data_IF_821273912616
#
_entry.id   IF_821273912616
#
_cell.length_a   1.000
_cell.length_b   1.000
_cell.length_c   1.000
_cell.angle_alpha   90.00
_cell.angle_beta   90.00
_cell.angle_gamma   90.00
#
_symmetry.space_group_name_H-M   'P 1'
#
loop_
_entity.id
_entity.type
_entity.pdbx_description
1 polymer ?
#
# COMPACT_ATOMS: atom_id res chain seq x y z
N UNK A 1 97.86 -1.28 1.49
CA UNK A 1 98.43 -1.53 0.27
C UNK A 1 97.19 -0.62 -0.88
N UNK A 2 97.64 0.12 -2.15
CA UNK A 2 96.76 0.45 -3.70
C UNK A 2 95.88 0.80 -3.26
N UNK A 3 95.05 2.15 -3.26
CA UNK A 3 95.78 3.01 -4.35
C UNK A 3 94.79 2.72 -5.68
N UNK A 4 93.83 3.90 -6.30
CA UNK A 4 93.92 4.74 -7.49
C UNK A 4 92.77 5.53 -7.11
N UNK A 5 92.95 6.58 -7.31
CA UNK A 5 92.64 7.72 -8.47
C UNK A 5 91.71 7.39 -9.28
N UNK A 6 90.82 8.15 -9.78
CA UNK A 6 90.61 8.81 -11.08
C UNK A 6 89.14 9.68 -10.96
N UNK A 7 89.77 11.00 -11.39
CA UNK A 7 89.42 12.37 -11.89
C UNK A 7 87.91 12.22 -12.53
N UNK A 8 86.76 13.47 -11.72
CA UNK A 8 85.59 13.97 -12.52
C UNK A 8 85.67 14.25 -13.90
N UNK A 9 84.83 14.34 -14.68
CA UNK A 9 85.03 15.28 -15.89
C UNK A 9 83.29 15.88 -15.78
N UNK A 10 83.10 17.07 -15.84
CA UNK A 10 81.69 17.55 -15.65
C UNK A 10 81.59 17.67 -17.20
N UNK A 11 80.03 17.04 -17.58
CA UNK A 11 79.48 17.44 -18.45
C UNK A 11 78.45 18.11 -18.37
N UNK A 12 78.37 19.50 -18.81
CA UNK A 12 77.42 20.13 -19.03
C UNK A 12 76.58 20.02 -20.34
N UNK A 13 75.62 19.31 -19.85
CA UNK A 13 74.59 19.57 -21.55
C UNK A 13 73.84 20.28 -20.88
N UNK A 14 73.59 21.40 -22.07
CA UNK A 14 72.53 22.65 -22.24
C UNK A 14 71.38 21.82 -22.85
N UNK A 15 70.27 21.53 -21.96
CA UNK A 15 69.20 21.37 -22.29
C UNK A 15 68.17 22.37 -23.01
N UNK A 16 67.92 22.96 -24.40
CA UNK A 16 67.33 23.96 -25.43
C UNK A 16 65.97 23.37 -25.66
N UNK A 17 65.50 24.01 -24.26
CA UNK A 17 63.52 23.93 -24.64
C UNK A 17 63.11 24.04 -25.73
N UNK A 18 62.85 23.41 -26.91
CA UNK A 18 62.45 24.18 -28.16
C UNK A 18 60.69 24.66 -28.05
N UNK A 19 60.17 26.16 -28.04
CA UNK A 19 59.17 26.60 -27.93
C UNK A 19 57.57 26.29 -28.66
N UNK A 20 58.28 24.62 -28.90
CA UNK A 20 56.74 24.16 -29.50
C UNK A 20 56.03 23.66 -28.44
N UNK A 21 56.61 22.71 -27.22
CA UNK A 21 55.96 22.54 -26.58
C UNK A 21 55.21 23.01 -25.62
N UNK A 22 55.46 24.27 -25.25
CA UNK A 22 54.71 25.20 -24.39
C UNK A 22 53.55 25.58 -24.43
N UNK A 23 52.82 25.61 -25.77
CA UNK A 23 52.05 26.13 -26.19
C UNK A 23 50.55 24.66 -25.93
N UNK A 24 51.18 23.28 -26.64
CA UNK A 24 50.99 21.92 -26.27
C UNK A 24 50.03 22.02 -24.67
N UNK A 25 51.06 22.11 -23.88
CA UNK A 25 50.71 22.15 -22.48
C UNK A 25 49.79 22.39 -22.06
N UNK A 26 49.47 24.31 -22.95
CA UNK A 26 48.78 25.27 -22.55
C UNK A 26 47.19 24.81 -22.95
N UNK A 27 47.20 24.18 -24.01
CA UNK A 27 45.75 23.80 -24.39
C UNK A 27 45.76 22.51 -23.76
N UNK A 28 46.33 21.83 -23.20
CA UNK A 28 45.86 20.28 -22.24
C UNK A 28 45.68 20.98 -21.00
N UNK A 29 45.93 22.05 -20.50
CA UNK A 29 45.73 22.32 -18.92
C UNK A 29 44.34 23.21 -19.07
N UNK A 30 43.96 23.74 -20.44
CA UNK A 30 42.74 25.04 -21.08
C UNK A 30 41.33 23.57 -21.43
N UNK A 31 41.70 22.56 -21.91
CA UNK A 31 40.62 21.12 -22.32
C UNK A 31 40.43 20.45 -20.71
N UNK A 32 41.45 20.64 -19.41
CA UNK A 32 41.10 19.80 -17.94
C UNK A 32 40.46 21.42 -17.20
N UNK A 33 40.59 22.30 -17.36
CA UNK A 33 39.72 23.28 -16.78
C UNK A 33 38.21 23.43 -17.16
N UNK A 34 37.54 22.77 -18.69
CA UNK A 34 36.44 23.06 -19.51
C UNK A 34 35.62 21.37 -18.83
N UNK A 35 36.21 20.59 -18.25
CA UNK A 35 35.54 19.37 -17.98
C UNK A 35 35.11 19.45 -16.62
N UNK A 36 35.81 19.99 -15.61
CA UNK A 36 35.40 20.73 -14.11
C UNK A 36 34.10 21.62 -13.74
N UNK A 37 33.53 21.99 -14.75
CA UNK A 37 32.17 22.71 -14.37
C UNK A 37 31.18 21.91 -15.22
N UNK A 38 30.55 20.81 -14.97
CA UNK A 38 29.41 20.60 -15.41
C UNK A 38 28.78 19.55 -13.98
N UNK A 39 29.40 20.57 -12.94
CA UNK A 39 28.02 20.43 -11.78
C UNK A 39 26.68 20.73 -12.50
N UNK A 40 26.09 20.51 -13.27
CA UNK A 40 24.50 20.02 -13.20
C UNK A 40 23.88 20.65 -11.76
N UNK A 41 23.79 21.66 -11.71
CA UNK A 41 23.15 21.81 -10.37
C UNK A 41 21.70 21.44 -10.98
N UNK A 42 21.08 20.49 -10.21
CA UNK A 42 19.81 20.17 -10.40
C UNK A 42 18.82 21.56 -9.87
N UNK A 43 18.51 21.74 -10.79
CA UNK A 43 17.72 22.83 -10.42
C UNK A 43 16.36 22.30 -9.78
N UNK A 44 16.31 22.73 -8.71
CA UNK A 44 15.04 22.25 -8.21
C UNK A 44 13.81 22.37 -8.75
N UNK A 45 13.58 21.43 -9.89
CA UNK A 45 12.35 21.57 -10.53
C UNK A 45 11.06 21.95 -9.45
N UNK A 46 9.97 22.25 -9.21
CA UNK A 46 8.68 22.61 -8.50
C UNK A 46 8.27 21.04 -8.51
N UNK A 47 8.12 20.31 -7.29
CA UNK A 47 7.98 19.07 -6.68
C UNK A 47 6.15 19.56 -7.21
N UNK A 48 5.76 18.21 -7.80
CA UNK A 48 4.76 18.17 -8.33
C UNK A 48 3.79 17.98 -7.12
N UNK A 49 2.54 18.86 -6.92
CA UNK A 49 1.81 18.17 -5.59
C UNK A 49 0.64 17.55 -5.64
N UNK A 50 0.68 16.38 -4.84
CA UNK A 50 -0.32 15.48 -4.67
C UNK A 50 -1.53 15.37 -3.86
N UNK A 51 -2.19 15.33 -3.39
CA UNK A 51 -2.62 14.71 -2.17
C UNK A 51 -2.90 13.32 -2.05
N UNK A 52 -2.79 12.50 -0.64
CA UNK A 52 -2.76 11.19 -0.62
C UNK A 52 -3.44 10.85 0.75
N UNK A 53 -4.86 10.41 0.08
CA UNK A 53 -5.82 9.92 1.23
C UNK A 53 -5.62 8.71 1.34
N UNK A 54 -5.26 8.12 3.09
CA UNK A 54 -5.00 6.93 3.42
C UNK A 54 -5.76 6.36 4.75
N UNK A 55 -6.16 5.39 4.60
CA UNK A 55 -6.78 4.88 6.06
C UNK A 55 -5.67 4.72 6.93
N UNK A 56 -5.66 5.02 8.25
CA UNK A 56 -4.75 4.74 9.42
C UNK A 56 -5.08 3.15 10.19
N UNK A 57 -5.94 2.70 9.21
CA UNK A 57 -5.48 0.93 9.98
C UNK A 57 -4.71 0.15 9.62
N UNK A 58 -4.63 0.09 7.83
CA UNK A 58 -3.41 -1.21 7.54
C UNK A 58 -3.03 -1.09 6.23
N UNK A 59 -2.59 0.28 5.88
CA UNK A 59 -1.86 0.87 4.51
C UNK A 59 -0.25 0.92 5.12
N UNK A 60 0.37 -0.10 5.40
CA UNK A 60 1.75 0.09 6.23
C UNK A 60 2.91 1.14 5.26
N UNK A 61 2.70 0.40 3.55
CA UNK A 61 3.87 1.04 2.54
C UNK A 61 3.55 3.12 2.57
N UNK A 62 2.40 2.88 2.88
CA UNK A 62 2.26 4.21 2.64
C UNK A 62 2.86 5.36 3.80
N UNK A 63 2.82 4.49 4.98
CA UNK A 63 3.22 5.28 6.32
C UNK A 63 4.54 5.56 5.75
N UNK A 64 5.15 4.37 5.16
CA UNK A 64 7.03 4.10 5.39
C UNK A 64 7.33 4.95 4.63
N UNK A 65 7.08 5.06 3.17
CA UNK A 65 6.81 6.47 2.17
C UNK A 65 7.03 7.91 3.18
N UNK A 66 5.75 8.08 3.52
CA UNK A 66 5.75 9.48 4.52
C UNK A 66 6.80 9.68 4.97
N UNK A 67 7.04 8.77 5.99
CA UNK A 67 8.18 9.02 7.21
C UNK A 67 8.94 8.78 7.28
N UNK A 68 10.04 7.82 5.72
CA UNK A 68 11.21 8.36 5.52
C UNK A 68 11.09 9.57 4.48
N UNK A 69 10.17 10.60 3.67
CA UNK A 69 10.53 11.21 3.04
C UNK A 69 10.39 10.90 2.01
N UNK A 70 10.08 9.73 1.20
CA UNK A 70 10.65 9.20 0.22
C UNK A 70 9.48 9.54 -1.34
N UNK A 71 8.28 10.35 -0.83
CA UNK A 71 7.78 10.97 -1.56
C UNK A 71 8.35 12.07 -2.05
N UNK A 72 9.31 12.75 -1.38
CA UNK A 72 10.00 14.03 -1.20
C UNK A 72 11.12 13.89 -1.93
N UNK A 73 11.45 12.36 -1.55
CA UNK A 73 12.72 12.44 -2.44
C UNK A 73 12.43 12.04 -4.17
N UNK A 74 11.42 11.55 -4.61
CA UNK A 74 10.92 11.58 -5.87
C UNK A 74 10.42 12.62 -6.47
N UNK A 75 10.29 13.24 -5.85
CA UNK A 75 9.58 15.03 -6.80
C UNK A 75 8.52 15.03 -6.44
N UNK A 76 7.79 14.69 -5.46
CA UNK A 76 6.09 15.04 -4.65
C UNK A 76 5.98 16.08 -3.66
N UNK A 77 5.38 16.60 -3.65
CA UNK A 77 4.91 17.63 -3.09
C UNK A 77 3.70 16.80 -1.95
N UNK A 78 4.16 15.65 -1.34
CA UNK A 78 2.55 14.86 -1.26
C UNK A 78 1.94 15.24 -0.19
N UNK A 79 0.91 15.82 -0.12
CA UNK A 79 -0.05 16.22 1.54
C UNK A 79 -0.50 14.74 2.07
N UNK A 80 -0.70 14.62 3.17
CA UNK A 80 -1.10 13.33 3.58
C UNK A 80 -2.89 13.95 4.21
N UNK A 81 -3.64 12.65 3.95
CA UNK A 81 -4.78 13.00 4.15
C UNK A 81 -5.62 11.49 4.68
N UNK A 82 -5.50 11.84 6.18
CA UNK A 82 -5.52 10.43 7.09
C UNK A 82 -7.06 10.24 7.07
N UNK A 83 -7.54 8.77 7.08
CA UNK A 83 -9.16 8.39 7.61
C UNK A 83 -8.95 7.20 8.13
N UNK A 84 -10.50 6.76 9.14
CA UNK A 84 -10.39 6.37 9.67
C UNK A 84 -10.09 4.51 9.32
N UNK A 85 -10.78 4.46 7.84
CA UNK A 85 -10.72 3.52 7.19
C UNK A 85 -10.58 3.77 5.48
N UNK A 86 -10.30 2.28 4.69
CA UNK A 86 -10.04 2.76 3.29
C UNK A 86 -11.06 3.06 2.68
N UNK A 87 -12.41 2.86 2.69
CA UNK A 87 -13.81 2.98 1.87
C UNK A 87 -13.83 4.83 2.27
N UNK A 88 -13.40 5.10 3.49
CA UNK A 88 -13.98 6.99 3.24
C UNK A 88 -12.25 7.24 2.69
N UNK A 89 -11.29 6.94 2.71
CA UNK A 89 -10.14 7.26 2.05
C UNK A 89 -10.23 7.27 0.19
N UNK A 90 -11.29 6.12 -0.22
CA UNK A 90 -11.68 5.76 -1.75
C UNK A 90 -12.74 7.18 -1.89
N UNK A 91 -13.45 7.12 -1.29
CA UNK A 91 -14.80 8.30 -1.47
C UNK A 91 -14.17 9.83 -1.72
N UNK A 92 -13.23 10.30 -0.48
CA UNK A 92 -12.02 11.08 -1.26
C UNK A 92 -11.57 11.58 -2.71
N UNK A 93 -11.01 10.46 -2.98
CA UNK A 93 -10.99 10.87 -4.46
C UNK A 93 -11.78 10.49 -5.73
N UNK A 94 -12.78 9.81 -5.02
CA UNK A 94 -14.38 10.01 -6.07
C UNK A 94 -15.17 11.05 -5.71
N UNK A 95 -15.14 11.94 -4.33
CA UNK A 95 -15.53 13.64 -4.47
C UNK A 95 -14.22 14.32 -4.84
N UNK A 96 -13.19 14.08 -5.49
CA UNK A 96 -12.25 15.38 -5.99
C UNK A 96 -11.56 16.22 -4.92
N UNK A 97 -11.06 15.18 -3.41
CA UNK A 97 -10.68 16.21 -2.28
C UNK A 97 -9.12 15.11 -2.37
N UNK A 98 -8.81 14.26 -2.90
CA UNK A 98 -7.56 13.90 -3.11
C UNK A 98 -7.32 13.24 -4.52
N UNK A 99 -6.12 13.42 -4.59
CA UNK A 99 -5.96 12.74 -6.18
C UNK A 99 -5.35 11.00 -6.34
N UNK A 100 -5.01 10.77 -5.07
CA UNK A 100 -4.55 8.83 -4.71
C UNK A 100 -5.50 9.17 -3.55
N UNK A 101 -5.90 7.31 -3.40
CA UNK A 101 -6.63 6.84 -2.38
C UNK A 101 -5.64 5.45 -1.78
N UNK A 102 -5.89 5.48 -0.78
CA UNK A 102 -5.49 3.47 -0.26
C UNK A 102 -6.92 3.03 -0.74
N UNK A 103 -7.35 1.99 -0.58
CA UNK A 103 -8.20 1.36 -0.41
C UNK A 103 -8.17 -0.49 -0.36
N UNK A 104 -9.32 -1.09 0.44
CA UNK A 104 -9.47 -2.70 -0.12
C UNK A 104 -9.99 -2.96 -1.50
N UNK A 105 -10.07 -4.32 -1.76
CA UNK A 105 -10.63 -4.20 -3.30
C UNK A 105 -12.44 -4.45 -2.88
N UNK A 106 -13.07 -4.45 -1.66
CA UNK A 106 -14.16 -4.55 -1.88
C UNK A 106 -14.96 -2.85 -1.81
N UNK A 107 -14.29 -1.78 -1.40
CA UNK A 107 -14.88 -0.54 -1.74
C UNK A 107 -14.23 -0.44 -3.13
N UNK A 108 -13.19 -1.00 -3.70
CA UNK A 108 -12.72 -0.31 -5.41
C UNK A 108 -14.41 -1.40 -6.30
N UNK A 109 -14.31 -2.30 -5.86
CA UNK A 109 -15.65 -3.17 -6.04
C UNK A 109 -17.19 -2.56 -6.55
N UNK A 110 -17.63 -2.19 -5.26
CA UNK A 110 -18.68 -1.25 -5.41
C UNK A 110 -18.40 0.38 -5.97
N UNK A 111 -17.63 0.54 -5.85
CA UNK A 111 -17.10 2.05 -6.69
C UNK A 111 -17.31 1.84 -8.22
N UNK A 112 -16.59 0.53 -8.85
CA UNK A 112 -16.73 0.46 -9.81
C UNK A 112 -18.14 0.15 -10.37
N UNK A 113 -18.88 -0.87 -9.91
CA UNK A 113 -20.37 -1.62 -9.25
C UNK A 113 -21.14 0.11 -9.54
N UNK A 114 -20.68 1.06 -8.65
CA UNK A 114 -21.73 2.29 -8.87
C UNK A 114 -21.36 3.31 -9.75
N UNK A 115 -20.33 3.05 -10.81
CA UNK A 115 -20.14 3.96 -11.94
C UNK A 115 -19.07 4.89 -11.99
N UNK A 116 -18.38 4.65 -10.64
CA UNK A 116 -17.29 5.54 -10.38
C UNK A 116 -15.94 5.63 -11.62
N UNK A 117 -15.38 6.67 -11.79
CA UNK A 117 -14.17 6.45 -12.72
C UNK A 117 -12.90 6.30 -11.82
N UNK A 118 -13.01 5.47 -11.05
CA UNK A 118 -11.78 5.40 -10.57
C UNK A 118 -10.70 4.27 -11.19
N UNK A 119 -9.27 4.18 -11.18
CA UNK A 119 -8.71 3.04 -11.57
C UNK A 119 -7.90 2.68 -10.15
N UNK A 120 -7.14 1.34 -10.66
CA UNK A 120 -6.38 0.67 -9.42
C UNK A 120 -5.21 1.00 -10.39
N UNK A 121 -3.63 1.39 -9.60
CA UNK A 121 -2.47 1.96 -9.84
C UNK A 121 -1.41 0.42 -9.32
N UNK A 122 -1.64 0.16 -8.10
CA UNK A 122 -0.97 -1.01 -7.95
C UNK A 122 -2.02 -1.76 -6.74
N UNK A 123 -1.61 -3.07 -6.55
CA UNK A 123 -1.45 -3.88 -5.27
C UNK A 123 -0.43 -3.07 -4.28
N UNK A 124 -0.29 -2.83 -3.08
CA UNK A 124 0.68 -2.76 -2.15
C UNK A 124 0.59 -3.38 -1.06
N UNK A 125 -0.54 -4.11 -0.48
CA UNK A 125 0.08 -5.40 -0.11
C UNK A 125 -1.35 -6.33 -0.35
N UNK A 126 -1.03 -7.53 0.39
CA UNK A 126 -2.00 -8.38 0.98
C UNK A 126 -2.38 -9.75 2.08
N UNK A 127 -4.16 -9.98 2.01
CA UNK A 127 -3.46 -10.94 3.43
C UNK A 127 -4.59 -11.21 3.40
N UNK A 128 -5.00 -12.55 3.74
CA UNK A 128 -5.92 -13.98 4.18
C UNK A 128 -6.28 -13.91 5.69
N UNK A 129 -6.05 -13.13 6.78
CA UNK A 129 -5.78 -13.35 7.87
C UNK A 129 -6.44 -11.48 8.66
N UNK A 130 -6.69 -10.75 8.08
CA UNK A 130 -6.99 -9.38 8.22
C UNK A 130 -8.53 -9.38 8.63
N UNK A 131 -9.70 -10.24 8.28
CA UNK A 131 -11.15 -9.95 9.09
C UNK A 131 -11.31 -10.93 9.63
N UNK A 132 -12.47 -11.12 10.34
CA UNK A 132 -12.60 -12.28 11.12
C UNK A 132 -14.29 -11.70 11.70
N UNK A 133 -14.88 -12.70 12.13
CA UNK A 133 -16.06 -12.95 12.77
C UNK A 133 -15.71 -12.92 14.58
N UNK A 134 -15.88 -11.99 15.23
CA UNK A 134 -15.53 -12.14 16.21
C UNK A 134 -16.89 -11.88 17.36
N UNK A 135 -17.23 -13.00 18.00
CA UNK A 135 -18.84 -13.08 18.55
C UNK A 135 -18.17 -13.48 20.26
N UNK A 136 -19.30 -13.18 21.43
CA UNK A 136 -19.63 -13.76 22.86
C UNK A 136 -19.98 -14.64 22.77
N UNK A 137 -19.85 -15.78 23.76
CA UNK A 137 -19.70 -16.90 23.93
C UNK A 137 -20.78 -17.03 24.48
N UNK A 138 -20.67 -15.59 25.68
CA UNK A 138 -22.31 -15.92 26.52
C UNK A 138 -23.78 -15.41 25.86
N UNK A 139 -23.48 -15.00 24.77
CA UNK A 139 -24.39 -14.59 23.87
C UNK A 139 -25.08 -16.31 22.78
N UNK A 140 -24.39 -17.27 23.52
CA UNK A 140 -24.70 -18.80 22.77
C UNK A 140 -23.66 -19.07 21.27
N UNK A 141 -22.53 -18.39 21.04
CA UNK A 141 -21.94 -18.64 20.11
C UNK A 141 -20.88 -19.17 20.28
N UNK A 142 -20.38 -20.67 19.57
CA UNK A 142 -19.51 -21.16 20.31
C UNK A 142 -18.85 -21.73 18.16
N UNK A 143 -19.89 -21.86 17.73
CA UNK A 143 -19.47 -22.44 16.67
C UNK A 143 -20.23 -21.70 15.77
N UNK A 144 -20.05 -21.61 13.68
CA UNK A 144 -20.50 -21.56 13.09
C UNK A 144 -21.77 -21.23 12.78
N UNK A 145 -22.57 -22.83 13.19
CA UNK A 145 -23.78 -22.92 13.45
C UNK A 145 -24.74 -21.75 13.85
N UNK A 146 -24.17 -21.49 15.19
CA UNK A 146 -24.37 -20.52 16.23
C UNK A 146 -25.44 -19.20 15.67
N UNK A 147 -24.65 -19.23 14.69
CA UNK A 147 -25.24 -17.82 13.73
C UNK A 147 -26.37 -17.62 13.80
N UNK A 148 -27.04 -18.54 13.39
CA UNK A 148 -28.61 -18.46 12.88
C UNK A 148 -29.79 -17.99 13.57
N UNK A 149 -30.04 -16.84 13.48
CA UNK A 149 -30.79 -15.97 14.27
C UNK A 149 -30.57 -14.85 15.05
N UNK A 150 -28.78 -14.76 15.06
CA UNK A 150 -28.10 -13.90 15.35
C UNK A 150 -27.33 -12.24 14.63
N UNK A 151 -27.51 -11.44 15.36
CA UNK A 151 -27.15 -10.26 14.96
C UNK A 151 -25.56 -9.79 14.91
N UNK A 152 -25.03 -9.26 13.42
CA UNK A 152 -23.52 -9.57 13.64
C UNK A 152 -24.17 -7.71 13.17
N UNK A 153 -22.37 -7.41 13.70
CA UNK A 153 -22.27 -6.45 13.69
C UNK A 153 -21.63 -5.65 12.03
N UNK A 154 -21.55 -5.19 11.03
CA UNK A 154 -20.47 -5.01 10.23
C UNK A 154 -20.91 -4.04 9.36
N UNK A 155 -19.22 -3.23 8.86
CA UNK A 155 -19.34 -1.92 8.07
C UNK A 155 -19.78 -2.35 6.40
N UNK A 156 -20.92 -2.52 5.97
CA UNK A 156 -21.18 -2.77 4.78
C UNK A 156 -20.36 -2.07 3.52
N UNK A 157 -20.22 -2.41 2.88
CA UNK A 157 -19.52 -2.63 1.85
C UNK A 157 -17.97 -2.44 1.72
N UNK A 158 -17.22 -3.22 2.98
CA UNK A 158 -15.67 -3.30 2.86
C UNK A 158 -15.58 -5.14 2.79
N UNK A 159 -14.56 -5.10 3.08
CA UNK A 159 -13.65 -6.51 2.84
C UNK A 159 -14.42 -7.15 4.13
N UNK A 160 -14.89 -6.99 5.31
CA UNK A 160 -15.33 -7.47 6.64
C UNK A 160 -16.50 -7.90 6.25
N UNK A 161 -17.64 -7.21 5.37
CA UNK A 161 -18.80 -7.22 4.80
C UNK A 161 -19.01 -8.35 4.09
N UNK A 162 -17.41 -8.59 3.15
CA UNK A 162 -17.28 -9.79 2.23
C UNK A 162 -16.97 -10.81 2.66
N UNK A 163 -16.25 -10.81 3.59
CA UNK A 163 -15.30 -12.35 4.11
C UNK A 163 -16.27 -12.66 5.14
N UNK A 164 -17.70 -11.64 6.50
CA UNK A 164 -18.79 -12.46 6.85
C UNK A 164 -19.57 -13.23 5.73
N UNK A 165 -19.92 -12.73 4.72
CA UNK A 165 -21.27 -13.26 3.63
C UNK A 165 -20.51 -14.50 3.19
N UNK A 166 -18.83 -14.62 2.73
CA UNK A 166 -18.02 -15.94 2.45
C UNK A 166 -18.13 -16.68 3.54
N UNK A 167 -17.98 -16.43 4.45
CA UNK A 167 -17.71 -17.80 6.02
C UNK A 167 -19.11 -17.99 6.33
N UNK A 168 -19.66 -17.41 6.28
CA UNK A 168 -21.54 -17.84 6.82
C UNK A 168 -21.72 -18.75 5.34
N UNK A 169 -21.40 -18.23 4.27
CA UNK A 169 -22.15 -19.65 3.36
C UNK A 169 -21.17 -20.68 3.21
N UNK A 170 -19.92 -20.65 3.31
CA UNK A 170 -18.95 -21.80 3.38
C UNK A 170 -19.28 -22.97 4.62
N UNK A 171 -19.85 -22.00 5.78
CA UNK A 171 -20.53 -23.16 6.57
C UNK A 171 -21.67 -23.44 6.36
N UNK A 172 -22.57 -22.89 5.30
CA UNK A 172 -23.96 -23.72 5.20
C UNK A 172 -25.03 -22.93 6.06
N UNK A 173 -24.59 -21.59 6.29
CA UNK A 173 -25.52 -20.64 6.99
C UNK A 173 -26.28 -19.76 5.70
N UNK A 174 -27.55 -20.04 6.29
CA UNK A 174 -28.26 -18.80 5.24
C UNK A 174 -27.92 -17.91 5.90
N UNK A 175 -27.65 -16.82 5.06
CA UNK A 175 -27.43 -15.58 5.15
C UNK A 175 -29.06 -14.83 5.51
N UNK A 176 -29.82 -14.81 4.58
CA UNK A 176 -31.25 -14.39 5.27
C UNK A 176 -31.60 -14.74 6.82
N UNK A 177 -30.72 -15.83 7.87
CA UNK A 177 -31.16 -16.32 9.07
C UNK A 177 -29.80 -15.44 9.80
N UNK A 178 -29.22 -14.63 9.30
CA UNK A 178 -28.61 -13.84 10.47
C UNK A 178 -28.91 -12.47 9.95
N UNK A 179 -29.30 -11.55 11.16
CA UNK A 179 -29.32 -9.83 11.01
C UNK A 179 -27.59 -9.37 10.81
N UNK A 180 -28.04 -9.18 9.39
CA UNK A 180 -26.84 -7.31 9.24
C UNK A 180 -26.88 -6.55 9.99
N UNK A 181 -26.02 -5.57 10.99
CA UNK A 181 -26.64 -4.55 11.81
C UNK A 181 -25.30 -3.26 11.09
N UNK A 182 -25.01 -2.48 10.26
CA UNK A 182 -24.51 -1.69 9.25
C UNK A 182 -23.86 -0.47 10.60
N UNK A 183 -22.59 -0.75 10.80
CA UNK A 183 -22.03 0.02 11.81
C UNK A 183 -20.73 0.16 11.42
N UNK A 184 -20.14 1.61 11.85
CA UNK A 184 -18.90 1.76 11.90
C UNK A 184 -18.13 0.74 12.68
N UNK A 185 -16.49 0.87 12.66
CA UNK A 185 -15.72 -0.43 13.57
C UNK A 185 -15.44 0.51 14.66
N UNK A 186 -15.52 1.97 15.15
CA UNK A 186 -16.10 2.61 15.88
C UNK A 186 -16.78 2.16 17.01
N UNK A 187 -17.94 2.01 16.43
CA UNK A 187 -19.19 1.16 17.51
C UNK A 187 -19.03 0.01 17.74
N UNK A 188 -18.38 -0.93 17.59
CA UNK A 188 -18.72 -2.22 17.51
C UNK A 188 -18.36 -2.52 18.84
N UNK A 189 -17.24 -2.04 19.69
CA UNK A 189 -16.49 -2.46 20.60
C UNK A 189 -18.33 -2.08 21.65
N UNK A 190 -18.92 -0.82 21.93
CA UNK A 190 -19.64 -0.69 22.53
C UNK A 190 -20.69 -1.47 21.86
N UNK A 191 -21.66 -1.68 20.80
CA UNK A 191 -22.47 -3.00 20.46
C UNK A 191 -22.18 -4.32 21.02
N UNK A 192 -21.22 -4.27 21.00
CA UNK A 192 -20.80 -6.25 21.73
C UNK A 192 -21.14 -5.73 23.23
N UNK A 193 -20.44 -4.84 23.53
CA UNK A 193 -20.37 -5.04 25.15
C UNK A 193 -21.81 -4.45 25.58
N UNK A 194 -22.49 -3.74 25.11
CA UNK A 194 -24.44 -3.44 25.31
C UNK A 194 -25.39 -4.64 24.72
N UNK A 195 -24.66 -5.78 24.30
CA UNK A 195 -25.73 -6.32 23.88
C UNK A 195 -26.56 -6.42 22.47
N UNK A 196 -26.32 -4.85 21.74
CA UNK A 196 -27.21 -4.87 20.85
C UNK A 196 -26.70 -5.67 19.29
N UNK A 197 -25.64 -6.17 19.22
CA UNK A 197 -25.03 -7.26 18.47
C UNK A 197 -24.71 -8.40 19.34
N UNK A 198 -24.58 -9.51 18.50
CA UNK A 198 -24.38 -10.81 19.35
C UNK A 198 -22.78 -11.03 18.99
N UNK A 199 -22.29 -10.67 17.91
CA UNK A 199 -21.14 -10.70 17.07
C UNK A 199 -20.69 -9.06 16.41
N UNK A 200 -19.23 -9.30 15.81
CA UNK A 200 -19.50 -7.99 14.58
C UNK A 200 -18.19 -8.70 13.73
N UNK A 201 -18.40 -8.47 12.56
CA UNK A 201 -17.15 -8.56 11.31
C UNK A 201 -16.17 -7.40 11.24
N UNK A 202 -14.99 -7.48 11.84
CA UNK A 202 -14.03 -6.59 11.75
C UNK A 202 -12.80 -7.33 11.19
N UNK A 203 -12.16 -5.91 11.09
CA UNK A 203 -10.57 -6.49 10.36
C UNK A 203 -9.38 -6.03 11.77
N UNK A 204 -8.12 -5.98 11.51
CA UNK A 204 -7.51 -5.73 12.24
C UNK A 204 -7.03 -3.79 12.01
N UNK A 205 -6.52 -3.05 12.68
CA UNK A 205 -6.06 -4.01 14.34
C UNK A 205 -7.26 -3.54 15.23
N UNK A 206 -8.96 -3.21 15.12
CA UNK A 206 -9.59 -3.30 15.91
C UNK A 206 -10.45 -4.65 16.39
N UNK A 207 -9.87 -5.66 15.39
CA UNK A 207 -10.55 -7.07 15.81
C UNK A 207 -9.11 -7.23 17.26
N UNK A 208 -7.97 -7.35 17.23
CA UNK A 208 -7.51 -7.53 18.07
C UNK A 208 -7.08 -7.07 19.11
N UNK A 209 -8.06 -5.83 19.37
CA UNK A 209 -8.27 -4.94 20.35
C UNK A 209 -10.16 -5.46 21.05
N UNK A 210 -10.49 -5.83 20.64
CA UNK A 210 -11.68 -6.27 21.10
C UNK A 210 -11.55 -7.89 21.60
N UNK A 211 -10.22 -8.39 20.75
CA UNK A 211 -10.25 -10.28 21.27
C UNK A 211 -9.71 -9.88 22.75
N UNK A 212 -8.97 -8.98 22.69
CA UNK A 212 -8.25 -8.84 24.37
C UNK A 212 -9.21 -7.99 25.20
N UNK A 213 -10.32 -7.10 24.66
CA UNK A 213 -10.82 -6.45 25.27
C UNK A 213 -12.04 -7.70 25.76
N UNK A 214 -12.35 -8.51 25.50
CA UNK A 214 -13.54 -9.89 25.44
C UNK A 214 -12.96 -11.14 25.91
N UNK A 215 -12.06 -11.44 26.28
CA UNK A 215 -10.72 -12.27 26.90
C UNK A 215 -11.42 -13.43 26.69
N UNK A 216 -11.91 -14.65 27.27
CA UNK A 216 -12.08 -15.61 27.63
C UNK A 216 -13.68 -15.39 26.72
N UNK A 217 -14.49 -14.60 27.25
CA UNK A 217 -15.95 -14.48 26.51
C UNK A 217 -15.58 -14.40 25.01
N UNK A 218 -15.06 -13.86 24.62
CA UNK A 218 -14.66 -13.89 22.93
C UNK A 218 -14.11 -14.81 21.87
N UNK A 219 -14.68 -15.12 20.91
CA UNK A 219 -14.41 -16.66 19.72
C UNK A 219 -14.38 -15.78 18.42
N UNK A 220 -12.78 -15.53 18.27
CA UNK A 220 -12.50 -15.45 16.39
C UNK A 220 -12.63 -16.46 15.64
N UNK A 221 -13.96 -16.07 14.71
CA UNK A 221 -14.36 -16.98 13.14
C UNK A 221 -13.24 -16.54 12.17
N UNK A 222 -12.09 -17.36 11.68
CA UNK A 222 -11.39 -17.09 10.83
C UNK A 222 -11.72 -17.98 9.46
N UNK A 223 -10.69 -18.13 8.38
CA UNK A 223 -10.72 -18.84 7.61
C UNK A 223 -10.49 -18.47 6.08
N UNK A 224 -8.96 -19.05 5.89
CA UNK A 224 -8.25 -18.20 5.68
C UNK A 224 -8.23 -18.80 4.03
N UNK A 225 -8.80 -19.46 3.84
CA UNK A 225 -8.87 -20.27 2.44
C UNK A 225 -9.81 -19.75 1.46
N UNK A 226 -11.08 -19.00 2.33
CA UNK A 226 -11.99 -17.84 1.23
C UNK A 226 -11.79 -16.82 0.80
N UNK A 227 -10.89 -16.07 1.73
CA UNK A 227 -10.65 -14.65 0.62
C UNK A 227 -8.85 -14.43 0.96
N UNK A 228 -8.63 -13.42 -0.02
CA UNK A 228 -7.19 -13.11 -0.12
C UNK A 228 -7.55 -11.54 -0.21
N UNK A 229 -7.72 -10.47 0.89
CA UNK A 229 -7.63 -9.36 0.92
C UNK A 229 -6.63 -8.58 0.45
N UNK A 230 -7.00 -7.57 -0.96
CA UNK A 230 -5.72 -6.83 -1.64
C UNK A 230 -6.16 -5.37 -1.21
N UNK A 231 -5.20 -4.75 -1.14
CA UNK A 231 -5.20 -3.67 -1.04
C UNK A 231 -4.49 -2.93 -1.75
N UNK A 232 -4.88 -1.83 -2.30
CA UNK A 232 -4.73 -1.29 -3.80
C UNK A 232 -4.24 0.46 -3.33
N UNK A 233 -3.45 0.93 -4.01
CA UNK A 233 -3.03 2.51 -4.48
C UNK A 233 -4.32 2.52 -5.28
N UNK A 234 -5.12 4.02 -5.53
CA UNK A 234 -6.32 4.11 -6.31
C UNK A 234 -6.22 5.43 -6.73
N UNK A 235 -6.66 6.01 -8.25
CA UNK A 235 -6.83 7.48 -8.12
C UNK A 235 -8.07 7.23 -9.24
N UNK A 236 -8.83 8.79 -9.72
CA UNK A 236 -9.44 8.81 -10.89
C UNK A 236 -8.60 8.38 -11.98
N UNK A 237 -9.30 7.87 -13.28
CA UNK A 237 -9.25 7.70 -14.56
C UNK A 237 -8.78 8.84 -15.30
N UNK A 238 -9.19 9.90 -15.03
CA UNK A 238 -8.88 11.19 -16.27
C UNK A 238 -7.07 11.55 -15.29
N UNK A 239 -6.90 11.37 -13.61
CA UNK A 239 -5.68 11.80 -13.50
C UNK A 239 -4.60 11.44 -13.76
N UNK A 240 -4.77 9.65 -13.88
CA UNK A 240 -3.66 8.82 -14.19
C UNK A 240 -3.14 9.35 -15.27
N UNK A 241 -4.38 9.59 -16.44
CA UNK A 241 -4.03 9.89 -17.82
C UNK A 241 -3.39 11.38 -17.66
N UNK A 242 -3.58 12.46 -16.97
CA UNK A 242 -3.28 13.46 -16.89
C UNK A 242 -2.17 13.81 -16.18
N UNK A 243 -1.79 12.96 -15.29
CA UNK A 243 -0.30 13.19 -14.54
C UNK A 243 0.62 12.31 -14.56
N UNK A 244 0.84 11.50 -15.46
CA UNK A 244 1.43 9.75 -15.22
C UNK A 244 2.84 9.76 -14.75
N UNK A 245 3.75 10.97 -15.05
CA UNK A 245 4.72 11.24 -14.04
C UNK A 245 4.28 11.03 -12.49
N UNK A 246 3.62 11.85 -11.70
CA UNK A 246 2.94 11.32 -10.55
C UNK A 246 2.97 10.30 -10.19
N UNK A 247 1.90 9.57 -10.73
CA UNK A 247 1.90 8.25 -10.51
C UNK A 247 3.48 7.21 -10.41
N UNK A 248 4.04 7.50 -11.73
CA UNK A 248 5.22 6.95 -11.59
C UNK A 248 6.39 7.21 -10.02
N UNK A 249 6.49 8.14 -10.25
CA UNK A 249 7.02 9.18 -8.88
C UNK A 249 5.91 8.36 -7.79
N UNK A 250 4.97 8.21 -7.31
CA UNK A 250 4.20 7.54 -5.78
C UNK A 250 4.46 6.14 -6.51
N UNK A 251 4.76 5.60 -7.50
CA UNK A 251 4.97 4.27 -7.01
C UNK A 251 6.39 3.64 -6.82
N UNK A 252 7.09 4.21 -6.97
CA UNK A 252 8.70 4.10 -6.87
C UNK A 252 9.04 4.83 -5.41
N UNK A 253 7.87 5.33 -4.80
CA UNK A 253 8.34 6.09 -3.17
C UNK A 253 7.59 4.52 -2.52
N UNK A 254 6.92 4.11 -2.97
CA UNK A 254 5.91 2.71 -2.42
C UNK A 254 6.67 1.63 -2.72
N UNK A 255 7.40 1.65 -3.96
CA UNK A 255 8.59 0.16 -3.72
C UNK A 255 9.64 0.46 -3.11
N UNK A 256 10.31 1.52 -3.01
CA UNK A 256 11.36 2.02 -1.67
C UNK A 256 10.88 1.58 -0.69
N UNK A 257 9.62 1.88 0.06
CA UNK A 257 9.11 1.13 1.22
C UNK A 257 9.06 -0.12 1.28
N UNK A 258 8.66 -0.59 0.20
CA UNK A 258 8.46 -2.32 0.21
C UNK A 258 9.88 -2.69 0.85
N UNK A 259 10.73 -2.43 -0.13
CA UNK A 259 12.91 -2.45 0.14
C UNK A 259 13.11 -2.28 1.20
N UNK A 260 12.70 -0.96 2.11
CA UNK A 260 13.03 -0.85 3.36
C UNK A 260 12.07 -1.60 4.40
N UNK A 261 11.15 -1.97 4.11
CA UNK A 261 10.49 -3.58 4.67
C UNK A 261 10.94 -4.38 5.19
N UNK A 262 11.67 -4.91 4.04
CA UNK A 262 12.67 -6.13 3.73
C UNK A 262 13.27 -6.33 4.13
N UNK A 263 14.74 -5.22 3.95
CA UNK A 263 15.90 -5.02 4.68
C UNK A 263 16.17 -4.50 6.15
N UNK A 264 14.86 -3.84 6.72
CA UNK A 264 14.71 -3.38 8.36
C UNK A 264 13.43 -3.29 8.81
N UNK A 265 13.07 -4.82 8.89
CA UNK A 265 12.00 -5.08 9.13
C UNK A 265 11.62 -4.22 10.44
N UNK A 266 12.54 -4.50 11.81
CA UNK A 266 12.21 -3.70 12.91
C UNK A 266 12.22 -2.34 13.14
N UNK A 267 13.08 -1.70 12.34
CA UNK A 267 12.72 -0.18 12.23
C UNK A 267 11.65 0.04 11.22
N UNK A 268 11.04 -0.82 10.30
CA UNK A 268 9.93 -0.44 9.79
C UNK A 268 8.66 -0.67 11.33
N UNK A 269 8.37 -1.27 11.56
CA UNK A 269 7.41 -1.51 12.63
C UNK A 269 7.68 -0.50 13.47
N UNK A 270 8.58 0.22 14.15
CA UNK A 270 8.44 1.00 15.20
C UNK A 270 8.43 2.27 14.31
N UNK A 271 8.70 2.47 13.12
CA UNK A 271 8.20 3.93 12.49
C UNK A 271 6.58 3.52 12.18
N UNK A 272 6.38 2.28 11.52
CA UNK A 272 4.86 2.36 11.56
C UNK A 272 3.72 2.69 13.07
N UNK A 273 4.47 1.97 14.27
CA UNK A 273 3.79 2.07 15.46
C UNK A 273 3.71 3.78 16.10
N UNK A 274 4.99 4.54 15.68
CA UNK A 274 4.92 5.85 15.68
C UNK A 274 3.69 6.66 14.89
N UNK A 275 4.11 6.20 13.79
CA UNK A 275 2.98 7.11 12.95
C UNK A 275 1.64 6.80 12.73
N UNK A 276 1.05 6.09 12.97
CA UNK A 276 -0.35 5.73 13.20
C UNK A 276 -0.49 5.41 15.14
N UNK A 277 0.37 5.73 15.79
CA UNK A 277 0.06 5.97 17.19
C UNK A 277 -0.95 4.22 17.43
N UNK A 278 -0.15 3.19 17.36
CA UNK A 278 -0.45 1.91 18.00
C UNK A 278 0.71 1.75 19.10
N UNK A 279 0.17 0.51 19.80
CA UNK A 279 0.78 -0.19 20.26
C UNK A 279 2.04 -1.02 19.80
N UNK A 280 3.18 -0.92 20.31
CA UNK A 280 3.88 -1.60 19.53
C UNK A 280 4.15 -3.21 19.56
N UNK A 281 3.09 -4.13 20.58
CA UNK A 281 3.26 -5.54 20.72
C UNK A 281 2.28 -5.64 19.99
N UNK A 282 0.70 -4.77 20.05
CA UNK A 282 -0.36 -5.41 19.01
C UNK A 282 0.07 -5.25 17.55
N UNK A 283 0.84 -3.95 17.12
CA UNK A 283 1.20 -4.11 15.73
C UNK A 283 2.40 -5.56 15.48
N UNK A 284 3.16 -6.35 16.61
CA UNK A 284 3.83 -7.23 16.34
C UNK A 284 2.66 -8.39 16.23
N UNK A 285 1.52 -8.38 16.81
CA UNK A 285 1.43 -9.70 16.54
C UNK A 285 0.18 -9.53 15.28
N UNK A 286 0.28 -8.76 14.67
CA UNK A 286 -0.57 -8.14 13.62
C UNK A 286 0.46 -8.48 12.24
N UNK A 287 1.81 -7.98 12.43
CA UNK A 287 2.88 -7.35 11.41
C UNK A 287 2.29 -8.45 10.07
N UNK A 288 3.03 -9.88 10.71
CA UNK A 288 3.20 -11.49 10.36
C UNK A 288 1.85 -11.64 9.45
N UNK A 289 0.57 -11.06 9.50
CA UNK A 289 -0.47 -11.71 8.55
C UNK A 289 -0.22 -10.97 6.92
N UNK A 290 0.30 -10.00 6.66
CA UNK A 290 0.41 -9.43 5.91
C UNK A 290 1.73 -9.22 4.75
N UNK A 291 1.76 -9.70 3.39
CA UNK A 291 2.53 -9.32 2.78
C UNK A 291 2.97 -8.07 1.84
N UNK A 292 3.65 -7.60 2.22
CA UNK A 292 3.76 -5.91 1.43
C UNK A 292 4.79 -6.05 0.23
N UNK A 293 4.01 -5.57 -0.67
CA UNK A 293 4.55 -5.78 -2.17
C UNK A 293 3.63 -5.03 -3.17
N UNK A 294 4.55 -4.37 -3.54
CA UNK A 294 3.71 -3.33 -5.12
C UNK A 294 4.02 -4.21 -6.45
N UNK A 295 2.42 -5.02 -6.81
CA UNK A 295 2.48 -5.75 -7.95
C UNK A 295 1.22 -5.10 -8.13
N UNK A 296 0.78 -5.84 -9.59
CA UNK A 296 -0.45 -6.14 -10.18
C UNK A 296 -0.43 -7.46 -10.51
N UNK A 297 -1.24 -8.42 -9.75
CA UNK A 297 -1.33 -9.76 -10.22
C UNK A 297 -3.13 -10.34 -10.64
N UNK A 298 -3.02 -11.27 -11.63
CA UNK A 298 -4.28 -11.65 -11.67
C UNK A 298 -5.32 -12.16 -10.52
N UNK A 299 -5.01 -12.15 -9.43
CA UNK A 299 -5.85 -12.46 -8.07
C UNK A 299 -6.54 -11.33 -8.04
N UNK A 300 -6.26 -9.61 -8.20
CA UNK A 300 -6.80 -8.56 -8.22
C UNK A 300 -8.18 -8.88 -9.17
N UNK A 301 -7.57 -9.33 -10.20
CA UNK A 301 -9.22 -9.26 -10.92
C UNK A 301 -10.02 -10.56 -10.35
N UNK A 302 -9.46 -11.83 -10.24
CA UNK A 302 -10.33 -12.77 -9.72
C UNK A 302 -11.26 -12.27 -8.40
N UNK A 303 -10.94 -11.75 -7.32
CA UNK A 303 -11.14 -10.87 -6.18
C UNK A 303 -12.68 -9.97 -6.81
N UNK A 304 -12.07 -9.01 -7.95
CA UNK A 304 -13.27 -8.27 -8.23
C UNK A 304 -14.51 -8.89 -8.37
N UNK A 305 -14.25 -9.62 -10.03
CA UNK A 305 -15.22 -10.20 -10.18
C UNK A 305 -16.23 -11.82 -9.39
N UNK A 306 -15.28 -11.75 -8.18
CA UNK A 306 -16.37 -12.91 -6.70
C UNK A 306 -17.00 -12.13 -6.20
N UNK A 307 -16.21 -10.91 -5.66
CA UNK A 307 -17.24 -10.05 -4.72
C UNK A 307 -18.10 -9.18 -6.25
N UNK A 308 -18.20 -8.83 -7.11
CA UNK A 308 -19.35 -8.54 -8.07
C UNK A 308 -20.24 -9.55 -8.06
N UNK A 309 -20.15 -10.74 -8.16
CA UNK A 309 -21.05 -11.84 -8.08
C UNK A 309 -21.75 -11.73 -6.83
N UNK A 310 -21.49 -11.53 -5.77
CA UNK A 310 -21.72 -11.69 -4.39
C UNK A 310 -22.77 -10.48 -4.69
N UNK A 311 -22.38 -9.33 -4.87
CA UNK A 311 -22.68 -7.99 -5.03
C UNK A 311 -23.92 -8.01 -5.57
N UNK A 312 -24.54 -8.86 -6.99
CA UNK A 312 -24.99 -8.78 -7.84
C UNK A 312 -26.08 -9.69 -7.52
N UNK A 313 -25.44 -11.02 -7.11
CA UNK A 313 -26.97 -11.94 -6.10
C UNK A 313 -27.38 -11.97 -4.86
N UNK A 314 -26.69 -10.87 -4.60
CA UNK A 314 -27.59 -10.35 -3.15
C UNK A 314 -28.23 -8.81 -3.19
N UNK A 315 -27.85 -8.36 -4.36
CA UNK A 315 -28.99 -6.78 -4.61
C UNK A 315 -28.31 -5.94 -4.29
N UNK A 316 -26.57 -6.18 -3.68
CA UNK A 316 -26.40 -4.64 -3.06
C UNK A 316 -25.98 -3.98 -4.16
N UNK A 317 -26.00 -3.76 -5.37
CA UNK A 317 -26.02 -2.91 -6.32
C UNK A 317 -27.08 -2.49 -7.58
N UNK A 318 -27.53 -1.83 -8.11
CA UNK A 318 -28.22 -1.58 -9.10
C UNK A 318 -27.87 -2.16 -10.32
N UNK A 319 -26.62 -2.29 -10.62
CA UNK A 319 -25.81 -2.76 -11.37
C UNK A 319 -25.84 -4.62 -11.64
N UNK A 320 -26.39 -5.17 -12.85
CA UNK A 320 -26.31 -6.20 -12.31
C UNK A 320 -25.48 -7.37 -13.89
N UNK A 321 -24.81 -6.39 -14.51
CA UNK A 321 -23.28 -7.06 -15.44
C UNK A 321 -22.36 -6.96 -14.46
N UNK A 322 -21.32 -7.96 -15.31
CA UNK A 322 -20.20 -8.34 -14.88
C UNK A 322 -19.24 -7.03 -15.42
N UNK A 323 -18.87 -5.35 -14.67
CA UNK A 323 -17.24 -4.70 -15.48
C UNK A 323 -16.38 -5.57 -15.55
N UNK A 324 -15.57 -5.41 -17.17
CA UNK A 324 -14.55 -5.96 -17.38
C UNK A 324 -13.37 -4.88 -16.65
N UNK A 325 -12.95 -5.91 -15.62
CA UNK A 325 -12.02 -4.73 -14.36
C UNK A 325 -11.17 -4.85 -15.37
N UNK A 326 -10.54 -4.93 -16.51
CA UNK A 326 -9.23 -4.85 -17.05
C UNK A 326 -9.37 -3.03 -17.43
N UNK A 327 -10.40 -2.89 -17.25
CA UNK A 327 -10.82 -1.25 -18.11
C UNK A 327 -10.74 -0.02 -16.47
N UNK A 328 -10.56 -0.86 -15.58
CA UNK A 328 -10.30 -0.21 -13.97
C UNK A 328 -9.01 -0.50 -13.76
N UNK A 329 -7.82 -1.03 -14.53
CA UNK A 329 -6.35 -1.50 -13.60
C UNK A 329 -5.69 -0.24 -14.86
N UNK A 330 -5.25 0.95 -13.98
CA UNK A 330 -4.21 1.53 -14.87
C UNK A 330 -2.40 0.58 -14.69
N UNK A 331 -2.36 -0.17 -15.46
CA UNK A 331 -1.32 -0.85 -15.76
C UNK A 331 -0.04 -0.30 -16.33
N UNK A 332 0.23 0.76 -16.80
CA UNK A 332 1.52 1.28 -17.83
C UNK A 332 2.43 2.28 -16.70
N UNK A 333 2.19 2.45 -15.51
CA UNK A 333 2.26 3.36 -14.43
C UNK A 333 3.70 2.22 -13.72
N UNK A 334 2.92 0.91 -13.30
CA UNK A 334 3.79 0.07 -12.86
C UNK A 334 4.42 -0.60 -13.74
N UNK A 335 3.92 -1.13 -15.09
CA UNK A 335 4.87 -1.33 -16.14
C UNK A 335 6.61 -0.93 -16.26
N UNK A 336 5.96 0.99 -16.08
CA UNK A 336 7.53 1.32 -16.54
C UNK A 336 8.13 2.04 -15.32
N UNK A 337 7.62 1.25 -14.26
CA UNK A 337 8.94 1.30 -12.88
C UNK A 337 9.17 0.06 -12.24
N UNK A 338 8.24 -1.39 -12.30
CA UNK A 338 8.68 -2.22 -11.71
C UNK A 338 7.97 -3.46 -12.91
N UNK A 339 8.25 -3.82 -14.24
CA UNK A 339 8.07 -4.25 -15.00
C UNK A 339 7.60 -6.07 -14.15
N UNK A 340 9.02 -6.54 -14.05
CA UNK A 340 8.51 -7.69 -13.42
C UNK A 340 7.25 -8.09 -12.53
N UNK A 341 7.02 -6.90 -11.88
CA UNK A 341 5.34 -7.10 -10.89
C UNK A 341 4.02 -6.80 -11.33
N UNK A 342 4.39 -6.97 -12.51
CA UNK A 342 2.87 -6.99 -13.40
C UNK A 342 2.63 -7.98 -14.13
N UNK A 343 1.63 -8.98 -13.53
CA UNK A 343 1.87 -10.02 -13.86
C UNK A 343 -0.21 -10.63 -14.40
N UNK A 344 -0.98 -9.31 -14.84
CA UNK A 344 -1.91 -9.50 -15.31
C UNK A 344 -1.98 -10.19 -16.46
N UNK A 345 -2.76 -11.01 -16.98
CA UNK A 345 -2.78 -11.17 -18.47
C UNK A 345 -4.28 -10.36 -18.97
N UNK A 346 -3.91 -10.27 -20.39
CA UNK A 346 -4.60 -9.30 -21.28
C UNK A 346 -5.31 -10.37 -22.15
#
# INVERSE_FOLDING_TARGET
>A
MIGANMKTEKHKTSCILSGRNLSAILLISLFLCLSACNKTDTVNAPREKTTIAYSTANFVLVYIAFARGYFTEEGLDATPQPHAFGKLALNAVIENKADLATAADTPIMFAVMNGSKITTVATIQTTNRNSAILARRDHGIAKPADFKGKKVGVTLGTSADFFAYSFLTAHGIDIGKVTLVDMRPTEMAEALANGRVDAVAIFNPALKLLEKELGKNGISFFDESLYTETFCLVAEQGYVKAHPETIKKALRALIRAELFIQQHPAEAKRIVADFIKIDSALLEEIWGIFNFRVALDQALLVNLEDQTRWAIKKRLTARTDMPNYLDYIYISGLQAVKPEAVRIIR
#
